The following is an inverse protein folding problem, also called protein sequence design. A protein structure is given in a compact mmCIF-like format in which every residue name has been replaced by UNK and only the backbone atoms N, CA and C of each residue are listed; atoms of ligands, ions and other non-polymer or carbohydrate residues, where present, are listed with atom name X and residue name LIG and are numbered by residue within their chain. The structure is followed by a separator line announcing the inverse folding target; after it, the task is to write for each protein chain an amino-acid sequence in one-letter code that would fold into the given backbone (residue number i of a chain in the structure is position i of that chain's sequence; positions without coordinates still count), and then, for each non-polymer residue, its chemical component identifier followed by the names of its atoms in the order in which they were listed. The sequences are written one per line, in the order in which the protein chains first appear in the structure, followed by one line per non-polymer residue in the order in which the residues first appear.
data_IF_722449395718
#
_entry.id   IF_722449395718
#
_cell.length_a   1.000
_cell.length_b   1.000
_cell.length_c   1.000
_cell.angle_alpha   90.00
_cell.angle_beta   90.00
_cell.angle_gamma   90.00
#
_symmetry.space_group_name_H-M   'P 1'
#
loop_
_entity.id
_entity.type
_entity.pdbx_description
1 polymer ?
#
# COMPACT_ATOMS: atom_id res chain seq x y z
N UNK A 1 -28.25 -11.49 14.22
CA UNK A 1 -27.12 -10.47 13.61
C UNK A 1 -25.97 -10.86 14.32
N UNK A 2 -24.55 -11.05 13.25
CA UNK A 2 -23.60 -11.48 13.86
C UNK A 2 -22.75 -10.36 14.10
N UNK A 3 -22.50 -9.55 14.87
CA UNK A 3 -21.67 -8.27 15.23
C UNK A 3 -19.97 -8.98 15.09
N UNK A 4 -19.98 -8.59 13.63
CA UNK A 4 -18.44 -8.54 13.25
C UNK A 4 -17.37 -7.74 14.61
N UNK A 5 -16.67 -8.69 14.92
CA UNK A 5 -15.83 -7.62 16.01
C UNK A 5 -15.29 -6.60 15.23
N UNK A 6 -15.52 -5.38 15.12
CA UNK A 6 -14.71 -3.95 15.06
C UNK A 6 -12.89 -4.29 14.78
N UNK A 7 -12.98 -4.36 14.14
CA UNK A 7 -11.13 -4.49 13.55
C UNK A 7 -10.12 -4.03 14.22
N UNK A 8 -9.36 -5.06 15.20
CA UNK A 8 -8.85 -3.61 16.57
C UNK A 8 -7.77 -2.53 15.94
N UNK A 9 -7.34 -2.97 14.59
CA UNK A 9 -6.35 -2.20 13.64
C UNK A 9 -7.27 -1.10 13.37
N UNK A 10 -8.53 -1.18 13.01
CA UNK A 10 -9.33 0.77 12.72
C UNK A 10 -9.23 0.81 13.65
N UNK A 11 -10.13 0.76 15.06
CA UNK A 11 -9.73 1.52 16.72
C UNK A 11 -8.47 2.00 16.97
N UNK A 12 -7.28 1.62 16.85
CA UNK A 12 -6.18 2.05 16.63
C UNK A 12 -6.04 2.81 15.71
N UNK A 13 -5.77 2.83 14.68
CA UNK A 13 -5.89 3.84 13.40
C UNK A 13 -6.82 4.84 13.82
N UNK A 14 -8.02 4.89 14.00
CA UNK A 14 -8.87 6.40 14.80
C UNK A 14 -8.53 6.40 15.78
N UNK A 15 -7.50 6.04 16.88
CA UNK A 15 -6.96 6.58 18.04
C UNK A 15 -5.37 7.13 17.73
N UNK A 16 -4.82 6.98 16.66
CA UNK A 16 -3.68 7.49 16.69
C UNK A 16 -3.56 8.74 15.57
N UNK A 17 -4.75 8.67 14.71
CA UNK A 17 -4.75 9.48 14.11
C UNK A 17 -3.86 8.97 12.73
N UNK A 18 -3.41 7.90 12.74
CA UNK A 18 -2.31 7.19 11.79
C UNK A 18 -2.28 6.05 11.62
N UNK A 19 -2.22 6.36 9.89
CA UNK A 19 -2.70 4.32 9.14
C UNK A 19 -1.63 3.73 9.63
N UNK A 20 -1.83 2.32 10.82
CA UNK A 20 -0.63 1.32 10.69
C UNK A 20 -0.42 0.78 9.27
N UNK A 21 0.91 0.88 8.87
CA UNK A 21 1.12 -0.14 7.26
C UNK A 21 0.29 -1.88 7.57
N UNK A 22 -0.23 -1.89 6.84
CA UNK A 22 -1.12 -3.41 6.86
C UNK A 22 0.19 -4.47 6.88
N UNK A 23 1.70 -4.29 6.60
CA UNK A 23 2.64 -5.04 6.60
C UNK A 23 3.77 -4.47 7.36
N UNK A 24 3.89 -5.42 8.47
CA UNK A 24 5.52 -4.78 9.23
C UNK A 24 6.28 -4.80 8.87
N UNK A 25 7.27 -3.72 9.53
CA UNK A 25 8.59 -2.55 8.30
C UNK A 25 9.45 -4.55 8.15
N UNK A 26 9.50 -5.85 9.08
CA UNK A 26 10.12 -6.69 9.04
C UNK A 26 9.65 -7.65 7.29
N UNK A 27 8.23 -7.30 7.07
CA UNK A 27 8.31 -8.18 6.06
C UNK A 27 7.81 -7.56 4.48
N UNK A 28 8.54 -6.02 5.03
CA UNK A 28 8.75 -5.52 3.61
C UNK A 28 10.11 -5.46 3.13
N UNK A 29 9.82 -5.57 1.97
CA UNK A 29 11.16 -6.02 1.02
C UNK A 29 11.67 -4.35 0.92
N UNK A 30 12.70 -4.14 0.98
CA UNK A 30 13.70 -3.04 1.10
C UNK A 30 13.70 -3.03 -0.85
N UNK A 31 13.08 -1.67 -0.78
CA UNK A 31 13.09 -1.01 -2.41
C UNK A 31 14.57 -0.88 -2.79
N UNK A 32 15.53 -1.63 -3.79
CA UNK A 32 16.66 -1.27 -4.14
C UNK A 32 16.49 0.05 -5.33
N UNK A 33 17.60 0.54 -5.46
CA UNK A 33 17.49 2.35 -6.31
C UNK A 33 17.15 1.70 -7.96
N UNK A 34 17.95 0.72 -8.54
CA UNK A 34 17.27 -0.30 -9.44
C UNK A 34 15.94 -0.64 -9.73
N UNK A 35 15.40 -1.09 -8.80
CA UNK A 35 13.78 -1.47 -8.51
C UNK A 35 12.73 0.22 -9.25
N UNK A 36 13.51 1.29 -8.71
CA UNK A 36 13.01 2.28 -9.04
C UNK A 36 12.79 2.58 -10.03
N UNK A 37 14.16 2.42 -10.99
CA UNK A 37 14.77 2.48 -12.51
C UNK A 37 13.43 1.80 -13.42
N UNK A 38 13.29 1.01 -13.06
CA UNK A 38 12.50 -0.29 -13.59
C UNK A 38 11.25 0.02 -13.51
N UNK A 39 10.87 0.11 -12.44
CA UNK A 39 9.21 0.23 -11.94
C UNK A 39 9.14 1.98 -12.93
N UNK A 40 9.96 2.70 -13.26
CA UNK A 40 9.38 4.45 -14.10
C UNK A 40 9.75 3.72 -15.24
N UNK A 41 10.64 2.88 -15.80
CA UNK A 41 10.25 2.17 -16.76
C UNK A 41 8.84 1.70 -17.71
N UNK A 42 8.55 0.83 -16.33
CA UNK A 42 7.03 -0.36 -17.08
C UNK A 42 6.05 0.67 -16.77
N UNK A 43 6.18 1.81 -15.85
CA UNK A 43 4.79 3.01 -16.15
C UNK A 43 4.83 3.73 -17.44
N UNK A 44 6.03 3.94 -17.94
CA UNK A 44 5.79 4.81 -19.44
C UNK A 44 5.48 3.81 -20.23
N UNK A 45 5.91 2.57 -20.47
CA UNK A 45 5.31 1.59 -21.40
C UNK A 45 4.74 1.26 -20.89
N UNK A 46 3.85 1.02 -19.99
CA UNK A 46 2.10 0.68 -19.77
C UNK A 46 1.18 1.68 -20.04
N UNK A 47 1.08 3.37 -20.13
CA UNK A 47 0.17 4.16 -20.30
C UNK A 47 -0.95 3.75 -21.16
N UNK A 48 -2.28 3.54 -20.00
CA UNK A 48 -3.24 3.09 -21.04
C UNK A 48 -3.58 4.20 -21.93
N UNK A 49 -4.33 3.96 -22.78
CA UNK A 49 -4.77 4.59 -24.44
C UNK A 49 -5.46 5.68 -23.99
N UNK A 50 -5.17 6.93 -23.60
CA UNK A 50 -5.86 7.82 -23.32
C UNK A 50 -7.09 7.75 -24.42
N UNK A 51 -8.47 7.84 -23.32
CA UNK A 51 -9.41 7.44 -24.47
C UNK A 51 -10.31 9.06 -25.07
N UNK A 52 -10.10 9.34 -26.18
CA UNK A 52 -10.87 10.82 -26.41
C UNK A 52 -12.74 10.47 -26.51
#
# INVERSE_FOLDING_TARGET
MTQTPKNRRDSVNELLKKAFPEVPDTEREPVAPEDIDARERWLRDNIPPHHE
#
